data_IF_676516289028
#
_entry.id   IF_676516289028
#
_cell.length_a   1.000
_cell.length_b   1.000
_cell.length_c   1.000
_cell.angle_alpha   90.00
_cell.angle_beta   90.00
_cell.angle_gamma   90.00
#
_symmetry.space_group_name_H-M   'P 1'
#
loop_
_entity.id
_entity.type
_entity.pdbx_description
1 polymer ?
#
# COMPACT_ATOMS: atom_id res chain seq x y z
N UNK A 1 -46.07 -14.58 47.06
CA UNK A 1 -45.42 -15.12 45.77
C UNK A 1 -44.28 -14.29 45.27
N UNK A 2 -42.55 -14.78 45.16
CA UNK A 2 -41.26 -14.36 44.94
C UNK A 2 -41.52 -13.93 43.88
N UNK A 3 -40.77 -12.87 42.87
CA UNK A 3 -40.68 -13.07 41.67
C UNK A 3 -39.47 -14.18 41.43
N UNK A 4 -39.03 -14.05 40.02
CA UNK A 4 -38.00 -15.24 39.77
C UNK A 4 -36.97 -14.04 39.65
N UNK A 5 -35.36 -14.45 39.46
CA UNK A 5 -34.16 -14.38 40.01
C UNK A 5 -33.95 -13.86 38.13
N UNK A 6 -33.29 -12.72 37.83
CA UNK A 6 -33.15 -11.87 36.61
C UNK A 6 -31.73 -12.68 36.09
N UNK A 7 -31.99 -13.35 34.85
CA UNK A 7 -30.70 -13.90 34.20
C UNK A 7 -29.80 -12.93 33.63
N UNK A 8 -28.99 -12.42 33.63
CA UNK A 8 -27.82 -11.81 33.02
C UNK A 8 -27.73 -12.12 31.59
N UNK A 9 -27.82 -11.59 30.80
CA UNK A 9 -27.77 -11.85 29.03
C UNK A 9 -26.68 -11.38 28.66
N UNK A 10 -25.94 -12.84 28.65
CA UNK A 10 -24.33 -12.61 28.19
C UNK A 10 -24.65 -12.25 26.71
N UNK A 11 -24.26 -10.91 26.40
CA UNK A 11 -23.97 -10.50 25.12
C UNK A 11 -23.09 -9.80 24.88
N UNK A 12 -21.85 -10.63 25.07
CA UNK A 12 -20.62 -10.19 24.35
C UNK A 12 -20.27 -9.83 22.76
N UNK A 13 -20.11 -8.84 22.76
CA UNK A 13 -19.83 -8.86 20.92
C UNK A 13 -18.75 -9.70 20.61
N UNK A 14 -18.77 -10.44 19.97
CA UNK A 14 -17.93 -11.22 19.53
C UNK A 14 -16.84 -10.52 18.36
N UNK A 15 -15.80 -9.96 18.87
CA UNK A 15 -14.82 -9.48 18.48
C UNK A 15 -14.75 -10.34 17.24
N UNK A 16 -13.38 -9.66 16.31
CA UNK A 16 -13.05 -10.09 15.03
C UNK A 16 -12.45 -11.50 15.47
N UNK A 17 -12.92 -12.75 14.66
CA UNK A 17 -11.91 -14.03 15.07
C UNK A 17 -10.25 -13.58 14.25
N UNK A 18 -9.79 -14.09 15.67
CA UNK A 18 -8.48 -13.88 15.03
C UNK A 18 -7.54 -14.51 13.87
N UNK A 19 -7.09 -14.24 13.04
CA UNK A 19 -7.08 -14.97 11.75
C UNK A 19 -5.63 -16.12 11.76
N UNK A 20 -5.99 -17.38 11.62
CA UNK A 20 -5.55 -18.44 11.46
C UNK A 20 -3.99 -18.14 11.49
N UNK A 21 -3.57 -18.69 11.59
CA UNK A 21 -1.76 -18.37 11.89
C UNK A 21 -0.88 -19.05 10.79
N UNK A 22 -0.23 -19.11 9.47
CA UNK A 22 0.20 -19.64 9.25
C UNK A 22 1.57 -19.74 8.73
N UNK A 23 2.85 -20.28 9.58
CA UNK A 23 4.11 -19.99 9.12
C UNK A 23 4.59 -19.76 7.50
N UNK A 24 5.38 -19.03 7.00
CA UNK A 24 5.30 -18.60 5.90
C UNK A 24 6.82 -19.61 5.62
N UNK A 25 7.22 -20.28 3.93
CA UNK A 25 8.27 -21.14 3.86
C UNK A 25 9.32 -19.91 3.65
N UNK A 26 10.42 -20.24 4.12
CA UNK A 26 11.40 -19.15 4.07
C UNK A 26 11.85 -18.83 2.63
N UNK A 27 11.59 -19.70 1.62
CA UNK A 27 12.40 -19.35 0.53
C UNK A 27 11.13 -18.45 -0.38
N UNK A 28 9.97 -18.63 -0.37
CA UNK A 28 8.87 -17.96 -1.14
C UNK A 28 9.02 -16.38 -0.42
N UNK A 29 9.96 -16.24 1.25
CA UNK A 29 9.57 -15.03 1.56
C UNK A 29 10.89 -14.21 0.68
N UNK A 30 11.52 -14.66 0.90
CA UNK A 30 13.41 -14.75 0.03
C UNK A 30 13.14 -14.43 -1.17
N UNK A 31 12.10 -14.51 -2.41
CA UNK A 31 12.21 -14.77 -3.57
C UNK A 31 11.47 -13.56 -4.16
N UNK A 32 10.04 -13.20 -3.33
CA UNK A 32 9.30 -11.92 -3.36
C UNK A 32 9.98 -10.46 -3.06
N UNK A 33 11.10 -10.84 -1.76
CA UNK A 33 12.12 -9.92 -1.61
C UNK A 33 13.53 -9.22 -2.81
N UNK A 34 13.58 -10.28 -3.34
CA UNK A 34 14.71 -9.81 -4.59
C UNK A 34 14.51 -9.07 -5.51
N UNK A 35 13.30 -8.88 -5.82
CA UNK A 35 12.55 -8.30 -7.15
C UNK A 35 12.25 -6.54 -6.87
N UNK A 36 11.55 -6.30 -5.58
CA UNK A 36 10.75 -5.31 -5.57
C UNK A 36 11.05 -4.69 -4.04
N UNK A 37 12.50 -4.98 -3.22
CA UNK A 37 12.35 -4.23 -1.94
C UNK A 37 13.32 -3.42 -1.47
N UNK A 38 13.06 -2.21 -0.69
CA UNK A 38 14.20 -1.33 -0.74
C UNK A 38 15.23 -1.68 0.84
N UNK A 39 14.70 -3.61 0.93
CA UNK A 39 15.26 -3.95 2.20
C UNK A 39 16.50 -4.91 2.05
N UNK A 40 17.39 -4.88 2.70
CA UNK A 40 18.16 -6.34 2.06
C UNK A 40 17.49 -7.10 2.83
N UNK A 41 18.25 -8.39 1.61
CA UNK A 41 17.13 -9.97 2.26
C UNK A 41 18.04 -9.99 3.96
N UNK A 42 19.02 -9.57 4.16
CA UNK A 42 19.21 -9.71 5.69
C UNK A 42 18.38 -9.02 6.44
N UNK A 43 17.88 -7.93 6.17
CA UNK A 43 16.84 -7.30 7.16
C UNK A 43 15.69 -8.02 7.27
N UNK A 44 15.29 -8.15 6.01
CA UNK A 44 14.00 -9.13 5.64
C UNK A 44 13.72 -10.14 6.89
N UNK A 45 14.53 -10.86 6.42
CA UNK A 45 14.72 -12.33 7.12
C UNK A 45 14.88 -12.07 9.24
N UNK A 46 15.29 -10.74 9.23
CA UNK A 46 15.46 -10.63 10.71
C UNK A 46 14.18 -9.97 11.04
N UNK A 47 13.85 -8.86 10.36
CA UNK A 47 12.25 -9.16 10.61
C UNK A 47 11.06 -9.81 10.65
N UNK A 48 11.30 -10.72 9.63
CA UNK A 48 10.69 -12.25 9.61
C UNK A 48 10.45 -12.78 10.80
N UNK A 49 11.60 -12.64 11.30
CA UNK A 49 11.98 -13.66 12.72
C UNK A 49 11.48 -13.06 13.92
N UNK A 50 11.08 -11.56 14.08
CA UNK A 50 10.14 -11.09 15.13
C UNK A 50 8.62 -10.79 14.71
N UNK A 51 8.38 -10.99 13.86
CA UNK A 51 7.02 -10.46 13.31
C UNK A 51 5.88 -11.65 13.68
N UNK A 52 4.58 -11.33 13.14
CA UNK A 52 3.63 -12.15 13.05
C UNK A 52 2.96 -12.41 11.94
N UNK A 53 2.91 -12.91 10.81
CA UNK A 53 2.12 -13.20 9.67
C UNK A 53 0.55 -13.17 10.00
N UNK A 54 0.02 -12.76 9.63
CA UNK A 54 -1.60 -12.38 9.66
C UNK A 54 -2.38 -12.17 7.95
N UNK A 55 -3.14 -13.29 7.66
CA UNK A 55 -3.87 -12.65 6.12
C UNK A 55 -5.23 -12.22 6.18
N UNK A 56 -5.51 -11.48 5.22
CA UNK A 56 -6.99 -10.72 4.93
C UNK A 56 -7.61 -11.35 3.69
N UNK A 57 -8.74 -11.06 3.59
CA UNK A 57 -9.46 -11.04 2.51
C UNK A 57 -9.83 -9.37 2.05
N UNK A 58 -10.38 -9.97 0.37
CA UNK A 58 -10.48 -8.26 -0.09
C UNK A 58 -11.66 -7.56 0.81
N UNK A 59 -11.19 -6.38 0.45
CA UNK A 59 -12.00 -5.25 0.76
C UNK A 59 -12.10 -5.28 2.33
N UNK A 60 -11.11 -6.22 3.43
CA UNK A 60 -10.60 -6.25 4.91
C UNK A 60 -10.01 -5.20 4.91
N UNK A 61 -10.09 -3.88 5.91
CA UNK A 61 -9.34 -3.16 6.20
C UNK A 61 -8.35 -3.82 7.05
N UNK A 62 -6.87 -3.34 7.04
CA UNK A 62 -5.86 -4.03 7.92
C UNK A 62 -5.02 -2.98 9.23
N UNK A 63 -5.44 -1.58 8.60
CA UNK A 63 -5.49 -0.26 9.46
C UNK A 63 -6.35 0.85 9.17
N UNK A 64 -7.06 1.47 10.14
CA UNK A 64 -7.66 2.40 9.55
C UNK A 64 -6.72 3.65 9.94
N UNK A 65 -6.94 5.04 9.20
CA UNK A 65 -6.11 5.93 9.78
C UNK A 65 -7.44 6.88 11.37
N UNK A 66 -6.68 7.16 12.22
CA UNK A 66 -6.09 7.75 13.09
C UNK A 66 -6.42 6.44 14.38
N UNK A 67 -6.24 5.57 14.23
CA UNK A 67 -5.89 3.86 15.30
C UNK A 67 -4.85 4.52 15.41
N UNK A 68 -4.59 4.62 16.83
CA UNK A 68 -3.42 3.82 17.54
C UNK A 68 -2.59 2.82 16.95
N UNK A 69 -1.68 2.67 16.75
CA UNK A 69 -0.60 1.68 16.38
C UNK A 69 1.07 1.21 16.91
N UNK A 70 0.71 0.30 17.56
CA UNK A 70 2.82 0.14 17.69
C UNK A 70 3.09 -0.80 17.21
N UNK A 71 2.30 -1.22 15.69
CA UNK A 71 2.64 -2.53 14.70
C UNK A 71 3.15 -1.69 13.90
N UNK A 72 4.40 -1.81 13.26
CA UNK A 72 4.74 -1.81 11.66
C UNK A 72 4.31 -2.96 11.01
N UNK A 73 4.29 -2.81 9.68
CA UNK A 73 3.09 -3.91 8.52
C UNK A 73 4.25 -3.95 7.76
N UNK A 74 4.63 -5.06 7.37
CA UNK A 74 5.43 -5.67 6.35
C UNK A 74 4.47 -6.52 4.89
N UNK A 75 4.25 -6.15 4.24
CA UNK A 75 3.85 -6.83 3.06
C UNK A 75 4.52 -7.90 2.29
N UNK A 76 3.56 -8.99 2.45
CA UNK A 76 4.53 -10.24 2.18
C UNK A 76 4.36 -10.67 0.56
N UNK A 77 2.57 -10.91 0.90
CA UNK A 77 2.09 -11.24 -0.16
C UNK A 77 0.85 -10.33 -0.31
N UNK A 78 0.19 -10.52 -2.11
CA UNK A 78 -0.92 -9.78 -2.32
C UNK A 78 -0.84 -7.96 -2.37
N UNK A 79 -1.88 -7.26 -2.20
CA UNK A 79 -1.74 -5.85 -2.42
C UNK A 79 -2.55 -5.32 -1.32
N UNK A 80 -2.00 -4.20 -0.79
CA UNK A 80 -2.85 -3.18 -0.22
C UNK A 80 -2.84 -1.03 -0.66
N UNK A 81 -4.17 -0.95 -1.03
CA UNK A 81 -4.89 0.45 -1.11
C UNK A 81 -4.48 1.44 0.03
N UNK A 82 -3.22 1.82 0.38
CA UNK A 82 -3.32 3.03 1.09
C UNK A 82 -4.14 4.70 0.17
N UNK A 83 -5.33 4.94 1.32
CA UNK A 83 -5.91 5.86 0.81
C UNK A 83 -6.35 6.68 1.97
N UNK A 84 -6.77 8.44 2.02
CA UNK A 84 -7.39 8.99 2.76
C UNK A 84 -8.64 9.51 2.73
N UNK A 85 -9.68 9.36 3.53
CA UNK A 85 -10.83 10.22 3.16
C UNK A 85 -10.68 11.61 3.72
N UNK A 86 -11.74 12.23 2.96
CA UNK A 86 -11.47 13.35 2.58
C UNK A 86 -12.40 14.17 3.36
N UNK A 87 -12.64 15.54 4.00
CA UNK A 87 -13.57 15.99 4.91
C UNK A 87 -15.34 15.56 4.00
N UNK A 88 -15.23 15.86 2.60
CA UNK A 88 -16.64 15.48 1.77
C UNK A 88 -17.22 13.99 1.46
N UNK A 89 -15.88 12.97 2.40
CA UNK A 89 -15.95 11.83 2.27
C UNK A 89 -15.82 11.07 1.00
N UNK A 90 -14.70 11.58 0.43
CA UNK A 90 -14.43 11.16 -0.93
C UNK A 90 -13.26 10.24 -0.88
N UNK A 91 -13.25 9.27 -0.99
CA UNK A 91 -11.42 8.28 -0.71
C UNK A 91 -10.64 8.72 -2.08
N UNK A 92 -9.43 9.45 -1.29
CA UNK A 92 -7.87 9.31 -2.27
C UNK A 92 -7.20 8.46 -2.01
N UNK A 93 -7.22 8.14 -3.33
CA UNK A 93 -5.95 6.75 -3.36
C UNK A 93 -4.71 8.13 -3.07
N UNK A 94 -3.89 7.59 -1.77
CA UNK A 94 -2.72 7.65 -2.12
C UNK A 94 -1.04 6.92 -3.22
N UNK A 95 -1.63 5.77 -2.50
CA UNK A 95 -0.51 4.70 -3.42
C UNK A 95 -0.73 3.57 -3.15
N UNK A 96 -0.30 2.80 -3.79
CA UNK A 96 -0.12 0.97 -4.12
C UNK A 96 0.32 0.39 -2.71
N UNK A 97 0.52 0.02 -1.93
CA UNK A 97 1.65 -0.93 -1.08
C UNK A 97 1.81 -2.63 -1.53
N UNK A 98 2.82 -2.86 -2.42
CA UNK A 98 3.39 -4.41 -2.46
C UNK A 98 4.31 -4.44 -1.97
N UNK A 99 4.39 -5.51 -2.29
CA UNK A 99 5.30 -7.25 -2.03
C UNK A 99 6.54 -6.42 -1.51
N UNK A 100 7.42 -6.45 -0.50
CA UNK A 100 8.41 -5.82 0.28
C UNK A 100 8.27 -4.75 1.03
N UNK A 101 7.45 -4.01 0.77
CA UNK A 101 7.57 -2.58 1.41
C UNK A 101 7.17 -2.77 3.01
N UNK A 102 7.79 -1.99 3.58
CA UNK A 102 6.92 -1.73 5.65
C UNK A 102 6.36 0.21 5.47
N UNK A 103 5.17 -0.66 6.40
CA UNK A 103 4.37 0.67 6.56
C UNK A 103 4.36 0.75 8.21
N UNK A 104 3.93 1.99 8.47
CA UNK A 104 3.46 2.44 10.04
C UNK A 104 4.87 2.84 10.88
N UNK A 105 5.93 2.50 9.99
CA UNK A 105 7.35 2.58 10.70
C UNK A 105 7.62 4.37 11.22
N UNK A 106 6.35 5.20 10.46
CA UNK A 106 6.88 6.89 11.36
C UNK A 106 5.52 6.97 12.46
N UNK A 107 4.63 6.45 12.31
CA UNK A 107 3.74 6.00 13.51
C UNK A 107 4.31 4.98 14.82
N UNK A 108 4.86 4.58 15.01
CA UNK A 108 5.52 3.14 15.39
C UNK A 108 6.33 4.00 16.02
N UNK A 109 7.98 5.05 15.41
CA UNK A 109 8.78 5.71 15.93
C UNK A 109 8.29 6.89 16.21
N UNK A 110 7.21 7.75 16.09
CA UNK A 110 7.04 8.61 16.42
C UNK A 110 5.63 8.82 17.34
N UNK A 111 5.18 7.61 17.52
CA UNK A 111 4.20 7.53 18.54
C UNK A 111 3.02 8.20 18.62
N UNK A 112 2.36 8.23 17.47
CA UNK A 112 1.39 8.61 16.73
C UNK A 112 0.33 8.20 15.66
N UNK A 113 -0.79 8.38 15.82
CA UNK A 113 -1.38 7.56 14.96
C UNK A 113 -1.39 7.44 13.50
N UNK A 114 -1.83 6.31 12.63
CA UNK A 114 -1.67 5.62 11.84
C UNK A 114 -2.18 7.02 11.13
N UNK A 115 -1.76 7.41 9.54
CA UNK A 115 -2.31 8.90 8.85
C UNK A 115 -3.16 8.16 7.82
N UNK A 116 -3.46 7.13 7.67
CA UNK A 116 -4.12 6.53 6.27
C UNK A 116 -4.70 5.35 6.72
N UNK A 117 -5.47 4.69 5.55
CA UNK A 117 -6.20 3.75 5.86
C UNK A 117 -5.80 2.88 4.97
N UNK A 118 -5.22 1.61 5.17
CA UNK A 118 -4.73 0.24 4.62
C UNK A 118 -5.84 -0.48 4.77
N UNK A 119 -6.43 -1.14 3.10
CA UNK A 119 -7.32 -2.15 2.71
C UNK A 119 -6.61 -3.04 1.89
N UNK A 120 -7.30 -4.57 2.12
CA UNK A 120 -6.58 -5.62 1.09
C UNK A 120 -7.09 -5.62 -0.08
N UNK A 121 -6.68 -5.74 -1.44
CA UNK A 121 -7.60 -5.33 -2.55
C UNK A 121 -7.69 -6.74 -3.17
N UNK A 122 -6.98 -7.93 -2.32
CA UNK A 122 -7.21 -9.34 -2.78
C UNK A 122 -6.44 -10.47 -1.36
N UNK A 123 -6.63 -11.69 -1.84
CA UNK A 123 -5.99 -12.41 -0.85
C UNK A 123 -4.44 -11.46 -0.66
N UNK A 124 -4.81 -11.31 1.32
CA UNK A 124 -2.88 -10.68 1.27
C UNK A 124 -2.54 -11.22 2.26
N UNK A 125 -1.19 -11.17 2.74
CA UNK A 125 -0.53 -11.73 3.97
C UNK A 125 0.38 -10.60 4.13
N UNK A 126 0.10 -9.87 5.70
CA UNK A 126 0.88 -8.80 6.71
C UNK A 126 1.57 -9.22 7.05
N UNK A 127 3.23 -9.42 7.54
CA UNK A 127 3.56 -9.24 8.71
C UNK A 127 3.74 -8.37 9.92
N UNK A 128 2.78 -8.56 10.39
CA UNK A 128 2.55 -7.94 11.75
C UNK A 128 4.20 -7.40 13.08
N UNK A 129 4.87 -6.26 13.03
CA UNK A 129 5.97 -6.13 13.58
C UNK A 129 5.61 -5.22 15.40
N UNK A 130 5.53 -5.90 15.66
CA UNK A 130 5.15 -4.92 17.53
C UNK A 130 6.50 -3.73 17.60
N UNK A 131 6.02 -3.17 18.19
CA UNK A 131 7.32 -1.98 18.58
C UNK A 131 8.52 -2.02 19.15
N UNK A 132 7.91 -2.70 20.41
CA UNK A 132 8.80 -3.50 21.50
C UNK A 132 10.29 -4.39 20.07
N UNK A 133 9.53 -5.63 19.45
CA UNK A 133 10.34 -5.83 19.39
C UNK A 133 11.21 -5.82 17.81
N UNK A 134 10.85 -4.94 17.46
CA UNK A 134 11.23 -4.02 15.92
C UNK A 134 12.54 -3.09 16.81
N UNK A 135 12.13 -2.38 18.13
CA UNK A 135 13.42 -1.53 19.01
C UNK A 135 14.57 -2.90 19.35
N UNK A 136 13.96 -3.56 20.18
CA UNK A 136 14.66 -5.03 20.38
C UNK A 136 15.82 -5.23 19.29
N UNK A 137 15.34 -5.57 18.13
CA UNK A 137 15.72 -6.21 16.63
C UNK A 137 17.07 -4.81 16.25
N UNK A 138 16.47 -3.97 16.22
CA UNK A 138 17.69 -2.69 15.55
C UNK A 138 18.46 -2.53 16.61
N UNK A 139 18.43 -2.82 18.01
CA UNK A 139 19.55 -2.54 18.33
C UNK A 139 20.49 -3.36 18.53
N UNK A 140 19.62 -4.65 18.43
CA UNK A 140 21.06 -5.72 18.21
C UNK A 140 21.29 -5.90 17.05
N UNK A 141 20.89 -5.86 15.37
CA UNK A 141 20.96 -5.19 14.58
C UNK A 141 21.14 -4.35 13.74
N UNK A 142 21.98 -3.20 14.31
CA UNK A 142 22.23 -1.81 13.62
C UNK A 142 21.54 -1.73 12.02
N UNK A 143 21.91 -2.61 11.32
CA UNK A 143 22.10 -2.49 9.88
C UNK A 143 20.60 -2.58 9.24
N UNK A 144 19.70 -2.77 9.98
CA UNK A 144 18.06 -3.18 10.08
C UNK A 144 17.69 -1.98 10.10
N UNK A 145 18.31 -1.00 10.95
CA UNK A 145 17.90 0.53 11.15
C UNK A 145 18.20 1.06 10.03
N UNK A 146 19.76 1.10 9.83
CA UNK A 146 19.69 1.59 8.78
C UNK A 146 19.19 1.43 6.95
N UNK A 147 18.48 0.01 7.12
CA UNK A 147 17.56 -0.37 5.90
C UNK A 147 16.60 0.31 6.06
N UNK A 148 15.72 0.57 7.33
CA UNK A 148 14.42 1.32 8.01
C UNK A 148 14.83 3.22 7.65
N UNK A 149 15.98 3.18 7.79
CA UNK A 149 15.96 4.68 7.57
C UNK A 149 15.75 5.18 6.05
N UNK A 150 16.48 4.17 5.31
CA UNK A 150 16.73 3.94 3.83
C UNK A 150 15.06 4.06 3.09
N UNK A 151 14.64 3.32 4.00
CA UNK A 151 12.85 3.35 3.24
C UNK A 151 12.66 4.71 3.92
N UNK A 152 12.77 5.56 4.95
CA UNK A 152 11.96 6.34 5.47
C UNK A 152 12.40 7.67 4.02
N UNK A 153 13.42 7.37 4.26
CA UNK A 153 14.58 8.86 3.13
C UNK A 153 13.93 8.78 2.12
N UNK A 154 13.90 7.30 1.07
CA UNK A 154 13.18 7.39 -0.27
C UNK A 154 11.35 7.99 0.13
N UNK A 155 11.02 7.69 1.12
CA UNK A 155 9.31 8.03 0.89
C UNK A 155 9.43 9.51 1.08
N UNK A 156 10.01 10.24 1.90
CA UNK A 156 9.87 11.45 2.15
C UNK A 156 10.76 12.08 0.90
N UNK A 157 11.18 11.79 0.41
CA UNK A 157 11.70 12.11 -1.55
C UNK A 157 10.12 12.05 -2.53
N UNK A 158 9.78 10.57 -2.53
CA UNK A 158 8.68 10.27 -2.76
C UNK A 158 7.06 11.30 -2.45
N UNK A 159 7.37 12.17 -1.61
CA UNK A 159 6.02 12.96 -0.90
C UNK A 159 6.27 14.32 -1.11
N UNK A 160 7.71 14.71 -1.52
CA UNK A 160 8.40 15.91 -2.14
C UNK A 160 8.02 15.84 -3.77
N UNK A 161 8.13 14.90 -4.15
CA UNK A 161 7.69 14.82 -5.74
C UNK A 161 6.38 14.86 -5.54
N UNK A 162 5.53 13.98 -5.33
CA UNK A 162 3.99 14.34 -5.47
C UNK A 162 3.73 15.99 -4.80
N UNK A 163 4.24 16.23 -3.87
CA UNK A 163 4.01 17.66 -3.60
C UNK A 163 3.85 18.46 -4.87
N UNK A 164 5.35 18.40 -5.16
CA UNK A 164 5.44 18.88 -6.41
C UNK A 164 4.84 19.06 -7.56
N UNK A 165 4.50 17.68 -8.43
CA UNK A 165 3.46 17.76 -9.14
C UNK A 165 2.29 17.98 -8.82
N UNK A 166 2.09 17.97 -7.86
CA UNK A 166 0.38 18.90 -7.46
C UNK A 166 0.37 20.61 -7.92
N UNK A 167 1.56 20.93 -7.20
CA UNK A 167 1.94 22.20 -7.14
C UNK A 167 2.18 22.69 -8.87
N UNK A 168 3.12 22.60 -9.56
CA UNK A 168 3.79 22.71 -10.66
C UNK A 168 3.06 22.13 -11.87
N UNK A 169 1.92 21.20 -11.69
CA UNK A 169 1.46 20.30 -13.04
C UNK A 169 0.43 20.55 -13.31
N UNK A 170 -0.10 20.86 -14.72
CA UNK A 170 -1.11 20.63 -15.78
C UNK A 170 -2.04 19.27 -15.05
N UNK A 171 -3.11 19.11 -15.73
CA UNK A 171 -3.79 17.94 -14.69
C UNK A 171 -3.10 16.67 -16.27
N UNK A 172 -3.07 17.29 -17.35
CA UNK A 172 -2.39 16.22 -18.24
C UNK A 172 -1.14 16.00 -18.03
N UNK A 173 0.13 16.83 -17.08
CA UNK A 173 1.05 16.14 -16.57
C UNK A 173 1.22 14.79 -15.20
N UNK A 174 -0.06 15.32 -14.59
CA UNK A 174 -0.51 15.13 -13.32
C UNK A 174 -0.25 13.92 -13.76
N UNK A 175 -2.03 13.02 -14.76
CA UNK A 175 -2.39 11.79 -15.04
C UNK A 175 -0.99 11.02 -15.70
N UNK A 176 -0.27 11.55 -16.10
CA UNK A 176 1.21 11.52 -17.34
C UNK A 176 1.79 10.74 -16.32
N UNK A 177 2.19 11.62 -15.46
CA UNK A 177 3.39 11.40 -14.59
C UNK A 177 2.91 10.14 -13.41
N UNK A 178 1.59 9.68 -12.97
CA UNK A 178 0.98 8.57 -12.84
C UNK A 178 1.18 7.52 -13.36
N UNK A 179 0.82 7.76 -14.81
CA UNK A 179 1.01 6.27 -15.03
C UNK A 179 2.23 6.20 -15.21
N UNK A 180 3.47 6.77 -16.01
CA UNK A 180 4.51 6.37 -15.47
C UNK A 180 5.30 5.56 -13.72
N UNK A 181 4.40 6.13 -12.86
CA UNK A 181 4.78 5.82 -11.71
C UNK A 181 4.21 4.21 -11.79
N UNK A 182 3.11 3.92 -11.76
CA UNK A 182 2.13 2.63 -12.11
C UNK A 182 3.03 1.70 -13.18
N UNK A 183 3.42 2.20 -14.13
CA UNK A 183 4.39 1.34 -15.18
C UNK A 183 5.56 0.84 -14.31
N UNK A 184 6.53 1.59 -13.40
CA UNK A 184 7.40 1.30 -12.96
C UNK A 184 7.39 -0.01 -11.90
N UNK A 185 5.71 -0.12 -11.01
CA UNK A 185 5.59 -1.01 -10.32
C UNK A 185 4.97 -1.85 -10.72
N UNK A 186 3.77 -1.55 -11.13
CA UNK A 186 2.45 -2.69 -11.65
C UNK A 186 2.37 -2.69 -13.05
N UNK A 187 3.33 -2.89 -13.88
CA UNK A 187 3.34 -3.09 -15.67
C UNK A 187 3.50 -5.27 -16.02
N UNK A 188 2.71 -5.14 -17.20
CA UNK A 188 2.98 -6.53 -17.79
C UNK A 188 3.81 -6.07 -19.24
N UNK A 189 5.00 -6.62 -19.34
CA UNK A 189 5.24 -5.96 -20.99
C UNK A 189 4.69 -6.93 -22.06
N UNK A 190 3.76 -5.98 -23.06
CA UNK A 190 2.89 -6.78 -24.00
C UNK A 190 3.95 -6.23 -25.46
N UNK A 191 3.17 -6.72 -26.89
CA UNK A 191 4.10 -6.52 -27.58
C UNK A 191 4.17 -5.41 -28.21
N UNK A 192 3.33 -4.37 -28.12
CA UNK A 192 3.53 -2.48 -28.44
C UNK A 192 3.27 -1.81 -27.04
N UNK A 193 4.14 -2.03 -25.76
CA UNK A 193 4.35 -1.20 -25.07
C UNK A 193 4.49 -2.27 -23.31
N UNK A 194 4.05 -1.56 -22.32
CA UNK A 194 3.50 -1.84 -21.26
C UNK A 194 1.93 -1.87 -20.70
N UNK A 195 1.28 -2.82 -20.13
CA UNK A 195 0.11 -2.45 -19.85
C UNK A 195 -0.02 -2.56 -18.22
N UNK A 196 -0.63 -1.77 -18.09
CA UNK A 196 -1.11 -1.31 -16.73
C UNK A 196 -2.79 -1.93 -16.26
N UNK A 197 -2.53 -2.39 -14.91
CA UNK A 197 -3.72 -2.97 -14.76
C UNK A 197 -4.50 -2.21 -13.52
N UNK A 198 -5.46 -1.04 -14.24
CA UNK A 198 -5.19 0.06 -13.23
C UNK A 198 -6.86 0.57 -13.65
N UNK A 199 -7.89 1.13 -12.88
CA UNK A 199 -9.37 1.20 -13.47
C UNK A 199 -9.21 2.94 -13.53
N UNK A 200 -9.70 3.36 -14.20
CA UNK A 200 -10.29 4.85 -14.13
C UNK A 200 -10.47 6.05 -13.19
N UNK A 201 -10.96 5.16 -12.07
CA UNK A 201 -11.17 5.51 -10.81
C UNK A 201 -10.20 5.63 -10.15
N UNK A 202 -8.86 4.51 -9.87
CA UNK A 202 -7.96 4.91 -9.19
C UNK A 202 -7.29 5.44 -9.72
N UNK A 203 -7.17 5.93 -11.18
CA UNK A 203 -6.46 6.61 -11.48
C UNK A 203 -6.50 7.69 -11.40
N UNK A 204 -7.87 8.49 -11.24
CA UNK A 204 -8.38 9.21 -10.89
C UNK A 204 -8.03 10.15 -9.57
N UNK A 205 -7.91 9.36 -8.29
CA UNK A 205 -7.80 8.98 -7.26
C UNK A 205 -6.29 9.22 -7.13
N UNK A 206 -5.74 8.86 -7.56
CA UNK A 206 -4.06 8.89 -7.81
C UNK A 206 -3.77 10.20 -8.37
N UNK A 207 -4.41 10.31 -9.37
CA UNK A 207 -3.90 11.73 -9.90
C UNK A 207 -4.44 12.81 -9.20
N UNK A 208 -5.46 13.02 -8.18
CA UNK A 208 -6.50 14.37 -7.69
C UNK A 208 -7.10 14.66 -7.94
N UNK A 209 -7.82 14.19 -9.51
CA UNK A 209 -8.74 15.05 -9.83
C UNK A 209 -9.89 13.78 -10.19
N UNK A 210 -11.65 14.41 -10.81
CA UNK A 210 -12.46 13.78 -10.91
C UNK A 210 -12.67 12.74 -11.83
N UNK A 211 -12.74 11.47 -12.06
CA UNK A 211 -13.02 10.56 -13.08
C UNK A 211 -13.53 11.12 -14.44
N UNK A 212 -14.00 11.72 -14.50
CA UNK A 212 -14.48 12.55 -15.67
C UNK A 212 -13.49 13.80 -16.57
N UNK A 213 -12.67 13.87 -15.89
CA UNK A 213 -10.98 14.85 -16.09
C UNK A 213 -10.17 14.19 -16.44
N UNK A 214 -10.06 12.91 -15.54
CA UNK A 214 -9.45 12.58 -16.26
C UNK A 214 -9.07 11.38 -17.38
N UNK A 215 -10.50 10.55 -17.35
CA UNK A 215 -11.25 10.58 -18.33
C UNK A 215 -11.02 11.38 -20.06
N UNK A 216 -11.11 12.57 -19.53
CA UNK A 216 -10.77 13.37 -21.18
C UNK A 216 -9.48 13.44 -21.22
N UNK A 217 -8.69 12.92 -20.23
CA UNK A 217 -6.89 13.42 -20.57
C UNK A 217 -6.46 12.46 -21.11
N UNK A 218 -6.94 10.56 -20.83
CA UNK A 218 -6.72 9.81 -21.13
C UNK A 218 -7.07 9.68 -22.42
N UNK A 219 -8.31 10.19 -23.15
CA UNK A 219 -8.90 10.03 -24.26
C UNK A 219 -7.65 10.85 -25.00
N UNK A 220 -7.09 11.87 -24.64
CA UNK A 220 -6.25 13.14 -25.05
C UNK A 220 -5.10 12.11 -25.52
N UNK A 221 -4.52 11.44 -24.68
CA UNK A 221 -3.91 10.59 -24.80
C UNK A 221 -3.35 9.33 -25.55
N UNK A 222 -4.66 8.63 -25.97
CA UNK A 222 -5.16 8.16 -26.77
C UNK A 222 -4.93 8.66 -28.54
N UNK A 223 -5.49 9.74 -28.72
CA UNK A 223 -5.79 10.51 -29.82
C UNK A 223 -3.99 10.64 -29.94
N UNK A 224 -3.06 11.10 -29.08
CA UNK A 224 -1.79 11.37 -29.23
C UNK A 224 -1.34 9.80 -29.64
N UNK A 225 -1.88 8.48 -29.56
CA UNK A 225 -1.11 7.21 -29.68
C UNK A 225 -0.29 7.20 -28.52
N UNK A 226 -0.30 7.74 -27.54
CA UNK A 226 0.36 7.23 -26.41
C UNK A 226 0.11 6.50 -25.85
N UNK A 227 -1.01 6.10 -25.90
CA UNK A 227 -1.95 4.96 -24.91
C UNK A 227 -2.67 4.01 -26.04
N UNK A 228 -3.01 3.07 -25.19
CA UNK A 228 -4.11 2.22 -25.68
C UNK A 228 -5.43 2.32 -24.43
N UNK A 229 -6.59 2.25 -24.81
CA UNK A 229 -7.13 2.06 -22.93
C UNK A 229 -7.79 0.79 -23.44
N UNK A 230 -8.05 -0.18 -22.53
CA UNK A 230 -9.30 -1.63 -22.61
C UNK A 230 -10.05 -0.95 -21.05
N UNK A 231 -10.51 -2.73 -21.10
CA UNK A 231 -11.16 -3.27 -20.14
C UNK A 231 -10.34 -2.59 -18.53
N UNK A 232 -10.38 -1.98 -17.88
CA UNK A 232 -9.62 -1.85 -16.71
C UNK A 232 -8.44 -1.90 -16.85
N UNK A 233 -7.53 -1.78 -17.90
CA UNK A 233 -6.47 -1.85 -18.34
C UNK A 233 -6.07 -0.68 -18.89
N UNK A 234 -4.87 -0.29 -18.91
CA UNK A 234 -3.93 0.73 -19.43
C UNK A 234 -2.92 0.30 -20.28
N UNK A 235 -2.69 0.44 -21.90
CA UNK A 235 -1.36 0.02 -22.25
C UNK A 235 -0.55 1.44 -22.97
N UNK A 236 0.38 1.45 -22.24
CA UNK A 236 1.20 2.60 -22.93
C UNK A 236 2.37 2.40 -23.57
N UNK A 237 2.13 2.71 -24.49
CA UNK A 237 2.73 2.42 -26.54
C UNK A 237 4.35 2.52 -26.40
N UNK A 238 4.76 1.92 -27.18
CA UNK A 238 6.46 2.13 -27.14
C UNK A 238 6.82 3.54 -27.83
N UNK A 239 6.10 3.89 -28.11
CA UNK A 239 6.17 5.82 -28.87
C UNK A 239 5.70 6.53 -27.50
N UNK A 240 5.52 6.27 -26.47
CA UNK A 240 5.36 7.35 -25.57
C UNK A 240 6.58 7.23 -24.19
N UNK A 241 6.83 8.91 -24.28
CA UNK A 241 8.08 9.25 -23.69
C UNK A 241 8.26 8.96 -22.19
N UNK A 242 8.78 7.87 -21.85
CA UNK A 242 9.02 7.02 -20.48
C UNK A 242 10.25 8.17 -20.24
N UNK A 243 9.95 8.82 -18.88
CA UNK A 243 11.29 9.32 -18.48
C UNK A 243 11.70 8.55 -17.23
#
# INVERSE_FOLDING_TARGET
MPLPPNRPSNNSPSGPREPAYKALDADVFTKVWAENSALTSRSAKALHSVGVLRSWTAGQVVLSRGQSTSTALLLVKGRLRVSVTTPEGEEQLLRWMLPGEISGLSSVFAETTYPADLVAVGPTQVLHIERTRLVDLITRDPAVAVDLLRILGLRINQLFDTLADQGMHSLKQRVWATLERIAKFNSVAVPDGVMLRVSQSDLAQAASASRQRVNQQLRHFQEEGLIRLGYRNIVLLRKAPLR
#
